data_IF_875139035682
#
_entry.id   IF_875139035682
#
_cell.length_a   1.000
_cell.length_b   1.000
_cell.length_c   1.000
_cell.angle_alpha   90.00
_cell.angle_beta   90.00
_cell.angle_gamma   90.00
#
_symmetry.space_group_name_H-M   'P 1'
#
loop_
_entity.id
_entity.type
_entity.pdbx_description
1 polymer ?
#
# COMPACT_ATOMS: atom_id res chain seq x y z
N UNK A 1 -4.01 -10.05 -0.21
CA UNK A 1 -3.90 -11.37 1.23
C UNK A 1 -2.42 -10.93 1.31
N UNK A 2 -1.47 -11.81 0.21
CA UNK A 2 -0.27 -11.75 0.95
C UNK A 2 1.06 -10.30 1.16
N UNK A 3 0.93 -9.21 0.67
CA UNK A 3 1.51 -8.25 1.35
C UNK A 3 1.14 -7.87 2.52
N UNK A 4 -0.19 -8.07 2.69
CA UNK A 4 -1.05 -7.99 4.45
C UNK A 4 0.11 -8.57 5.61
N UNK A 5 -0.27 -10.50 4.67
CA UNK A 5 0.90 -11.14 6.05
C UNK A 5 2.22 -10.87 5.97
N UNK A 6 2.47 -10.36 4.65
CA UNK A 6 4.28 -10.33 4.81
C UNK A 6 4.62 -8.84 5.66
N UNK A 7 3.78 -8.09 6.22
CA UNK A 7 3.61 -6.90 6.50
C UNK A 7 3.61 -7.16 7.97
N UNK A 8 2.76 -8.19 8.27
CA UNK A 8 1.83 -8.65 9.82
C UNK A 8 3.35 -9.60 10.36
N UNK A 9 4.26 -10.15 9.62
CA UNK A 9 5.67 -11.27 10.17
C UNK A 9 6.85 -10.15 10.04
N UNK A 10 6.14 -8.88 10.13
CA UNK A 10 7.21 -7.78 10.00
C UNK A 10 8.68 -7.64 8.91
N UNK A 11 8.04 -8.23 7.50
CA UNK A 11 8.87 -8.39 6.31
C UNK A 11 9.69 -7.52 5.36
N UNK A 12 8.14 -6.14 5.66
CA UNK A 12 8.05 -5.21 4.94
C UNK A 12 8.77 -3.78 5.19
N UNK A 13 9.54 -4.05 6.12
CA UNK A 13 10.77 -2.99 6.73
C UNK A 13 11.36 -2.78 5.81
N UNK A 14 12.14 -1.39 5.78
CA UNK A 14 13.40 -1.31 4.53
C UNK A 14 13.88 -0.36 5.45
N UNK A 15 15.23 -0.27 5.55
CA UNK A 15 16.52 0.35 5.96
C UNK A 15 16.16 0.87 7.32
N UNK A 16 16.46 2.27 7.73
CA UNK A 16 16.29 2.81 9.12
C UNK A 16 15.56 3.31 9.18
N UNK A 17 14.75 3.92 8.05
CA UNK A 17 13.31 4.93 8.08
C UNK A 17 12.60 4.25 7.84
N UNK A 18 12.04 2.86 7.56
CA UNK A 18 10.99 2.09 7.16
C UNK A 18 10.72 1.13 8.16
N UNK A 19 10.48 1.06 9.38
CA UNK A 19 10.24 0.38 10.43
C UNK A 19 9.31 -0.73 9.90
N UNK A 20 9.38 -2.35 10.42
CA UNK A 20 8.47 -3.61 10.20
C UNK A 20 7.04 -3.02 10.86
N UNK A 21 7.65 -2.74 12.36
CA UNK A 21 6.23 -2.27 13.05
C UNK A 21 5.43 -1.21 12.37
N UNK A 22 5.94 0.03 11.78
CA UNK A 22 4.94 1.14 11.59
C UNK A 22 4.29 1.33 9.83
N UNK A 23 4.88 -0.34 9.70
CA UNK A 23 4.08 -0.62 8.13
C UNK A 23 2.83 -1.61 8.80
N UNK A 24 3.48 -2.53 9.54
CA UNK A 24 2.25 -3.53 10.08
C UNK A 24 1.42 -2.43 10.77
N UNK A 25 1.17 -1.17 11.51
CA UNK A 25 0.19 -0.83 11.89
C UNK A 25 -0.49 0.35 10.62
N UNK A 26 0.31 0.87 9.99
CA UNK A 26 -0.56 1.45 8.75
C UNK A 26 -0.95 0.42 7.78
N UNK A 27 -0.70 -0.72 7.78
CA UNK A 27 -1.41 -1.44 6.76
C UNK A 27 -2.61 -1.78 7.37
N UNK A 28 -2.60 -2.47 8.44
CA UNK A 28 -3.64 -2.40 9.53
C UNK A 28 -4.95 -1.66 9.67
N UNK A 29 -4.08 -0.34 10.01
CA UNK A 29 -4.88 1.13 9.93
C UNK A 29 -5.68 1.33 8.74
N UNK A 30 -5.67 0.88 7.58
CA UNK A 30 -5.74 0.82 6.20
C UNK A 30 -6.74 0.18 6.18
N UNK A 31 -6.78 -1.09 6.08
CA UNK A 31 -7.91 -2.44 5.83
C UNK A 31 -8.35 -2.70 6.88
N UNK A 32 -8.60 -1.91 8.28
CA UNK A 32 -9.57 -1.58 9.37
C UNK A 32 -10.80 -0.83 8.99
N UNK A 33 -11.05 -0.14 7.96
CA UNK A 33 -11.33 1.15 7.29
C UNK A 33 -12.55 0.12 6.09
N UNK A 34 -12.22 -0.83 6.58
CA UNK A 34 -12.83 -1.94 5.03
C UNK A 34 -12.95 -3.31 6.02
N UNK A 35 -13.24 -3.88 7.39
CA UNK A 35 -13.50 -4.90 7.90
C UNK A 35 -12.39 -5.62 7.31
N UNK A 36 -11.01 -5.24 7.05
CA UNK A 36 -10.01 -6.23 6.88
C UNK A 36 -9.30 -6.66 5.72
N UNK A 37 -8.67 -6.86 5.33
CA UNK A 37 -7.85 -6.92 3.72
C UNK A 37 -8.95 -7.58 2.56
N UNK A 38 -9.72 -8.49 2.49
CA UNK A 38 -10.92 -9.06 1.81
C UNK A 38 -11.67 -7.70 1.51
N UNK A 39 -12.51 -7.11 2.35
CA UNK A 39 -13.15 -6.05 2.10
C UNK A 39 -12.69 -4.92 1.33
N UNK A 40 -10.77 -4.76 1.42
CA UNK A 40 -10.09 -3.72 0.87
C UNK A 40 -10.05 -4.12 -0.70
N UNK A 41 -9.84 -5.83 -0.59
CA UNK A 41 -9.54 -5.80 -2.06
C UNK A 41 -10.76 -6.41 -2.79
N UNK A 42 -11.81 -5.94 -2.17
CA UNK A 42 -13.61 -6.22 -2.60
C UNK A 42 -13.74 -4.66 -3.10
N UNK A 43 -13.22 -3.58 -2.28
CA UNK A 43 -13.73 -2.59 -2.62
C UNK A 43 -12.93 -1.87 -4.09
N UNK A 44 -11.66 -2.08 -3.66
CA UNK A 44 -10.74 -1.93 -5.22
C UNK A 44 -11.39 -2.39 -6.16
N UNK A 45 -11.81 -3.74 -6.07
CA UNK A 45 -12.95 -4.51 -7.30
C UNK A 45 -13.69 -3.44 -7.77
N UNK A 46 -14.70 -3.80 -6.62
CA UNK A 46 -16.01 -3.39 -7.17
C UNK A 46 -16.27 -1.83 -6.82
N UNK A 47 -16.10 -1.38 -6.26
CA UNK A 47 -15.90 0.57 -6.22
C UNK A 47 -14.65 1.20 -7.11
N UNK A 48 -13.96 1.13 -6.84
CA UNK A 48 -12.65 1.37 -7.72
C UNK A 48 -12.63 1.02 -9.22
N UNK A 49 -13.04 -0.15 -9.34
CA UNK A 49 -13.10 -0.56 -10.82
C UNK A 49 -11.38 -0.67 -11.23
N UNK A 50 -10.30 -1.61 -10.34
CA UNK A 50 -9.41 -1.06 -10.63
C UNK A 50 -8.98 -1.71 -12.00
N UNK A 51 -8.39 -0.89 -12.60
CA UNK A 51 -8.18 -2.15 -14.01
C UNK A 51 -7.13 -3.22 -13.92
N UNK A 52 -8.25 -4.01 -14.83
CA UNK A 52 -7.14 -5.53 -14.87
C UNK A 52 -7.47 -6.02 -13.63
N UNK A 53 -8.07 -5.91 -12.76
CA UNK A 53 -8.66 -6.59 -11.60
C UNK A 53 -8.80 -8.25 -11.57
N UNK A 54 -9.32 -8.61 -12.98
CA UNK A 54 -9.65 -10.18 -13.49
C UNK A 54 -8.83 -10.90 -14.10
N UNK A 55 -7.41 -9.85 -14.25
CA UNK A 55 -6.35 -10.64 -15.15
C UNK A 55 -4.93 -11.27 -14.53
N UNK A 56 -4.98 -12.23 -14.66
CA UNK A 56 -3.40 -13.22 -13.94
C UNK A 56 -2.72 -11.82 -13.96
N UNK A 57 -1.96 -12.06 -12.77
CA UNK A 57 -0.66 -10.90 -12.18
C UNK A 57 0.23 -10.83 -13.32
N UNK A 58 0.72 -10.19 -14.11
CA UNK A 58 1.82 -9.82 -14.74
C UNK A 58 1.91 -8.57 -14.77
N UNK A 59 3.64 -8.22 -15.05
CA UNK A 59 4.42 -7.32 -14.68
C UNK A 59 3.40 -6.05 -15.15
N UNK A 60 2.87 -5.68 -16.00
CA UNK A 60 1.77 -4.87 -16.83
C UNK A 60 0.39 -4.91 -15.55
N UNK A 61 -0.20 -5.33 -15.36
CA UNK A 61 -1.28 -5.78 -14.58
C UNK A 61 -0.89 -5.05 -13.22
N UNK A 62 -0.13 -5.97 -12.93
CA UNK A 62 0.26 -5.70 -11.40
C UNK A 62 0.62 -4.50 -11.05
N UNK A 63 1.51 -3.41 -11.80
CA UNK A 63 1.98 -2.33 -11.73
C UNK A 63 0.51 -1.41 -12.02
N UNK A 64 0.11 -1.80 -13.10
CA UNK A 64 -1.62 -0.61 -13.01
C UNK A 64 -2.38 -0.58 -11.59
N UNK A 65 -2.39 -2.08 -11.23
CA UNK A 65 -3.12 -2.55 -9.54
C UNK A 65 -2.61 -1.79 -8.98
N UNK A 66 -1.31 -1.52 -8.73
CA UNK A 66 -0.32 -0.71 -7.77
C UNK A 66 -0.47 0.65 -7.86
N UNK A 67 -0.56 1.36 -9.26
CA UNK A 67 -1.08 2.47 -9.41
C UNK A 67 -2.36 3.16 -8.68
N UNK A 68 -3.31 2.76 -9.18
CA UNK A 68 -4.32 2.43 -8.70
C UNK A 68 -4.57 2.23 -6.72
N UNK A 69 -4.69 1.12 -6.42
CA UNK A 69 -4.02 1.27 -5.12
C UNK A 69 -3.27 2.27 -4.36
N UNK A 70 -2.24 3.07 -4.76
CA UNK A 70 -1.75 4.13 -4.21
C UNK A 70 -2.30 5.36 -4.36
N UNK A 71 -2.61 5.31 -5.04
CA UNK A 71 -3.99 6.72 -5.16
C UNK A 71 -5.33 6.33 -4.32
N UNK A 72 -5.92 5.25 -4.16
CA UNK A 72 -6.70 5.18 -3.22
C UNK A 72 -6.40 5.26 -1.66
N UNK A 73 -5.18 4.90 -1.55
CA UNK A 73 -4.36 5.23 -0.46
C UNK A 73 -4.37 6.65 0.23
N UNK A 74 -3.75 6.96 -0.66
CA UNK A 74 -3.22 8.07 -0.53
C UNK A 74 -4.99 9.23 -0.16
N UNK A 75 -5.35 9.01 -1.20
CA UNK A 75 -7.18 9.78 -0.89
C UNK A 75 -7.65 9.38 0.46
N UNK A 76 -7.35 8.52 1.47
CA UNK A 76 -7.83 7.71 2.78
C UNK A 76 -6.39 8.60 3.39
N UNK A 77 -5.90 9.19 2.61
CA UNK A 77 -5.25 9.90 3.93
C UNK A 77 -5.96 11.36 4.61
N UNK A 78 -7.06 11.94 3.86
CA UNK A 78 -7.42 12.78 4.18
C UNK A 78 -8.46 12.49 5.09
N UNK A 79 -8.84 13.36 6.33
CA UNK A 79 -9.46 12.70 7.54
C UNK A 79 -10.84 13.18 7.09
N UNK A 80 -11.52 11.74 8.24
CA UNK A 80 -12.97 11.49 7.57
C UNK A 80 -14.06 12.83 7.83
N UNK A 81 -15.16 12.88 7.42
CA UNK A 81 -16.16 14.27 7.64
C UNK A 81 -16.44 14.02 9.07
N UNK A 82 -16.61 12.96 9.91
CA UNK A 82 -16.83 12.84 11.20
C UNK A 82 -16.05 13.47 11.72
N UNK A 83 -14.63 13.54 11.46
CA UNK A 83 -13.39 14.62 12.14
C UNK A 83 -14.01 15.63 11.96
N UNK A 84 -13.65 15.98 10.85
CA UNK A 84 -14.12 17.94 10.39
C UNK A 84 -15.33 18.12 10.84
N UNK A 85 -16.17 17.44 11.59
CA UNK A 85 -17.35 17.60 12.05
C UNK A 85 -17.60 18.06 13.15
N UNK A 86 -16.01 17.35 13.55
CA UNK A 86 -16.43 17.26 15.41
C UNK A 86 -14.96 18.00 15.77
N UNK A 87 -14.67 19.37 14.61
CA UNK A 87 -13.66 20.18 14.71
C UNK A 87 -13.56 20.82 15.97
N UNK A 88 -14.67 21.56 16.24
CA UNK A 88 -15.16 22.31 17.07
C UNK A 88 -14.53 21.58 18.86
N UNK A 89 -15.17 20.35 18.90
CA UNK A 89 -14.49 19.54 20.09
C UNK A 89 -13.95 19.24 20.21
N UNK A 90 -12.95 18.44 19.19
CA UNK A 90 -11.69 18.64 19.57
C UNK A 90 -10.57 19.36 19.52
N UNK A 91 -10.85 20.93 19.01
CA UNK A 91 -10.34 22.42 19.14
C UNK A 91 -10.50 22.41 20.79
N UNK A 92 -11.70 22.38 21.35
CA UNK A 92 -11.78 22.62 23.17
C UNK A 92 -11.08 21.35 23.63
N UNK A 93 -10.59 19.90 23.24
CA UNK A 93 -10.37 19.03 23.78
C UNK A 93 -8.92 19.38 23.96
N UNK A 94 -7.92 19.92 22.46
CA UNK A 94 -6.63 20.36 22.50
C UNK A 94 -6.25 21.12 23.53
N UNK A 95 -7.27 22.23 23.39
CA UNK A 95 -6.96 23.71 23.89
C UNK A 95 -7.05 23.59 25.73
N UNK A 96 -7.15 22.45 26.20
CA UNK A 96 -7.42 22.25 28.06
C UNK A 96 -6.52 23.10 28.45
N UNK A 97 -6.76 23.62 29.80
CA UNK A 97 -5.69 24.18 30.88
C UNK A 97 -4.59 23.89 31.07
N UNK A 98 -3.10 24.25 30.53
CA UNK A 98 -1.82 23.65 30.62
C UNK A 98 -1.61 23.97 31.74
N UNK A 99 -0.63 23.55 32.61
CA UNK A 99 0.39 23.56 33.94
C UNK A 99 0.73 25.15 33.81
N UNK A 100 0.61 26.19 32.64
CA UNK A 100 1.25 27.51 32.52
C UNK A 100 0.61 28.58 32.07
N UNK A 101 -1.07 28.12 32.18
CA UNK A 101 -2.12 29.08 31.87
C UNK A 101 -2.77 28.68 30.33
N UNK A 102 -3.67 29.66 30.00
CA UNK A 102 -4.40 29.78 28.53
C UNK A 102 -3.69 29.38 27.39
N UNK A 103 -3.55 28.38 26.88
CA UNK A 103 -3.40 27.49 25.55
C UNK A 103 -3.65 28.83 24.30
N UNK A 104 -2.56 29.00 24.01
CA UNK A 104 -2.61 30.23 22.41
C UNK A 104 -3.48 29.20 21.54
N UNK A 105 -4.24 29.44 20.73
CA UNK A 105 -4.91 29.15 19.81
C UNK A 105 -3.79 28.59 18.57
N UNK A 106 -2.19 29.31 18.62
CA UNK A 106 -1.52 28.38 17.55
C UNK A 106 -0.74 27.24 17.95
N UNK A 107 -0.90 26.48 19.28
CA UNK A 107 -0.78 25.26 19.85
C UNK A 107 -1.86 24.34 20.04
N UNK A 108 -2.94 25.04 19.73
CA UNK A 108 -4.12 24.22 19.97
C UNK A 108 -4.33 23.45 18.07
N UNK A 109 -4.21 24.55 17.32
CA UNK A 109 -4.40 24.39 15.86
C UNK A 109 -3.05 23.36 15.44
N UNK A 110 -1.90 23.73 15.95
CA UNK A 110 -0.71 22.84 15.54
C UNK A 110 -1.25 21.30 16.01
N UNK A 111 -1.91 21.26 17.09
CA UNK A 111 -1.89 19.79 18.18
C UNK A 111 -3.45 19.07 17.33
N UNK A 112 -4.13 20.07 16.62
CA UNK A 112 -5.16 19.39 15.71
C UNK A 112 -4.19 18.89 14.40
N UNK A 113 -3.27 20.10 13.85
CA UNK A 113 -2.95 19.70 12.34
C UNK A 113 -2.11 18.22 12.38
N UNK A 114 -0.84 18.09 13.98
CA UNK A 114 -0.85 17.26 13.67
C UNK A 114 -1.58 15.72 13.93
N UNK A 115 -2.45 15.37 14.70
CA UNK A 115 -3.62 14.35 14.78
C UNK A 115 -4.43 14.05 13.78
N UNK A 116 -4.88 15.04 13.07
CA UNK A 116 -5.45 14.91 12.25
C UNK A 116 -5.50 15.10 11.07
N UNK A 117 -4.61 15.52 10.39
CA UNK A 117 -3.84 15.54 8.89
C UNK A 117 -2.12 14.57 9.03
N UNK A 118 -1.19 15.13 9.74
CA UNK A 118 -0.34 14.71 9.29
C UNK A 118 -0.09 13.04 9.84
N UNK A 119 -0.68 12.83 11.25
CA UNK A 119 -0.33 11.35 11.58
C UNK A 119 -1.08 10.41 10.54
N UNK A 120 -2.12 10.77 10.05
CA UNK A 120 -3.02 10.10 9.04
C UNK A 120 -2.20 9.38 7.57
N UNK A 121 -1.93 11.01 7.19
CA UNK A 121 -0.62 11.47 6.58
C UNK A 121 0.71 10.41 6.34
N UNK A 122 1.16 10.54 6.98
CA UNK A 122 2.29 9.21 7.47
C UNK A 122 2.40 8.50 7.11
N UNK A 123 1.18 7.22 8.18
CA UNK A 123 0.92 6.35 7.73
C UNK A 123 0.47 6.12 6.68
N UNK A 124 0.01 7.00 5.92
CA UNK A 124 -0.41 6.09 4.50
C UNK A 124 0.93 6.11 3.48
N UNK A 125 1.90 7.01 3.83
CA UNK A 125 3.25 6.99 3.00
C UNK A 125 3.88 5.91 3.40
N UNK A 126 3.90 5.98 4.87
CA UNK A 126 4.70 4.17 5.05
C UNK A 126 3.96 3.24 4.53
N UNK A 127 2.63 2.99 4.15
CA UNK A 127 1.86 2.07 3.64
C UNK A 127 2.22 2.12 1.98
N UNK A 128 1.70 3.40 1.18
CA UNK A 128 2.48 3.40 0.12
C UNK A 128 4.25 3.19 0.28
N UNK A 129 4.66 3.60 0.56
CA UNK A 129 5.97 3.09 0.38
C UNK A 129 6.91 1.24 0.57
N UNK A 130 6.23 1.09 1.73
CA UNK A 130 6.16 -0.50 2.13
C UNK A 130 5.77 -1.39 0.94
N UNK A 131 4.42 -0.90 0.25
CA UNK A 131 3.92 -1.60 -0.78
C UNK A 131 4.43 -1.48 -2.23
N UNK A 132 5.19 -0.78 -2.76
CA UNK A 132 5.66 -0.29 -3.79
C UNK A 132 7.20 -0.97 -3.50
N UNK A 133 8.01 -0.78 -2.67
CA UNK A 133 9.28 -1.70 -2.13
C UNK A 133 8.65 -3.32 -2.36
N UNK A 134 7.35 -3.53 -1.56
CA UNK A 134 6.78 -4.86 -1.84
C UNK A 134 6.99 -5.65 -3.12
N UNK A 135 6.39 -4.72 -3.76
CA UNK A 135 5.60 -5.28 -5.44
C UNK A 135 7.04 -5.11 -6.19
N UNK A 136 8.18 -4.31 -6.20
CA UNK A 136 9.52 -4.11 -6.84
C UNK A 136 9.95 -5.71 -6.52
N UNK A 137 10.22 -6.26 -5.07
CA UNK A 137 11.14 -6.92 -4.74
C UNK A 137 10.45 -8.26 -5.02
N UNK A 138 8.94 -8.50 -5.16
CA UNK A 138 8.22 -9.74 -5.28
C UNK A 138 8.24 -9.62 -7.15
N UNK A 139 7.88 -8.35 -8.20
CA UNK A 139 7.73 -8.92 -9.62
C UNK A 139 8.55 -9.75 -10.20
N UNK A 140 9.90 -9.50 -10.06
CA UNK A 140 10.40 -10.49 -11.04
C UNK A 140 10.04 -11.96 -10.86
N UNK A 141 9.76 -12.24 -9.26
CA UNK A 141 8.89 -13.55 -8.96
C UNK A 141 8.46 -14.35 -9.72
N UNK A 142 7.05 -13.40 -9.36
CA UNK A 142 5.55 -13.70 -10.04
C UNK A 142 5.55 -13.17 -11.68
N UNK A 143 6.87 -12.33 -12.03
CA UNK A 143 6.69 -12.22 -13.63
C UNK A 143 6.87 -13.80 -14.33
N UNK A 144 7.86 -14.18 -13.86
CA UNK A 144 8.84 -15.47 -14.15
C UNK A 144 8.07 -16.79 -13.68
N UNK A 145 7.28 -16.63 -12.68
CA UNK A 145 6.02 -17.29 -12.74
C UNK A 145 4.98 -17.26 -13.67
N UNK A 146 4.50 -16.10 -13.81
CA UNK A 146 3.58 -15.95 -15.48
C UNK A 146 4.29 -16.33 -16.53
N UNK A 147 5.30 -16.38 -16.66
CA UNK A 147 6.29 -16.55 -17.69
C UNK A 147 6.20 -18.16 -17.76
N UNK A 148 6.66 -19.05 -16.98
CA UNK A 148 6.60 -20.14 -17.02
C UNK A 148 4.82 -20.84 -16.93
N UNK A 149 3.80 -20.34 -16.45
CA UNK A 149 2.65 -21.06 -16.43
C UNK A 149 2.34 -20.46 -17.77
N UNK A 150 2.72 -19.77 -19.14
CA UNK A 150 2.39 -19.63 -20.14
C UNK A 150 3.29 -20.63 -20.70
N UNK A 151 4.35 -20.90 -20.96
CA UNK A 151 5.23 -22.07 -21.41
C UNK A 151 4.41 -23.18 -22.11
N UNK A 152 3.20 -23.71 -20.90
CA UNK A 152 2.96 -25.06 -20.74
C UNK A 152 1.47 -25.01 -21.06
N UNK A 153 1.02 -24.04 -21.53
CA UNK A 153 -0.67 -24.29 -21.79
C UNK A 153 -1.15 -23.91 -23.35
N UNK A 154 -1.92 -24.13 -23.74
CA UNK A 154 -2.88 -23.78 -24.67
C UNK A 154 -2.55 -22.14 -24.99
N UNK A 155 -2.50 -21.67 -23.77
CA UNK A 155 -2.72 -20.00 -23.83
C UNK A 155 -1.07 -19.34 -24.65
N UNK A 156 -0.31 -20.04 -24.79
CA UNK A 156 0.90 -19.78 -25.35
C UNK A 156 0.90 -18.83 -26.48
N UNK A 157 -0.02 -19.46 -27.56
CA UNK A 157 -0.37 -19.16 -28.65
C UNK A 157 -0.57 -17.34 -28.69
N UNK A 158 -1.11 -17.00 -27.60
CA UNK A 158 -2.06 -15.45 -27.19
C UNK A 158 -1.31 -14.41 -27.29
N UNK A 159 0.46 -15.02 -26.41
CA UNK A 159 1.39 -14.25 -26.33
C UNK A 159 2.73 -14.63 -27.47
N UNK A 160 3.30 -14.08 -26.97
CA UNK A 160 4.86 -13.27 -27.38
C UNK A 160 5.33 -14.67 -27.38
N UNK A 161 6.05 -15.07 -28.62
CA UNK A 161 7.02 -16.37 -28.03
C UNK A 161 8.44 -16.27 -27.35
N UNK A 162 8.95 -15.20 -27.20
CA UNK A 162 10.00 -14.79 -26.68
C UNK A 162 9.93 -14.65 -25.17
N UNK A 163 8.83 -14.80 -24.88
CA UNK A 163 8.70 -14.87 -23.27
C UNK A 163 9.13 -16.17 -22.52
N UNK A 164 9.12 -17.10 -23.00
CA UNK A 164 10.03 -18.31 -23.43
C UNK A 164 11.39 -18.52 -23.43
N UNK A 165 11.87 -17.40 -23.62
CA UNK A 165 13.27 -17.26 -24.40
C UNK A 165 14.14 -16.63 -22.82
N UNK A 166 12.96 -15.03 -22.94
CA UNK A 166 13.57 -14.57 -21.47
C UNK A 166 13.16 -15.30 -20.39
N UNK A 167 12.06 -16.02 -20.05
CA UNK A 167 12.78 -16.76 -19.04
C UNK A 167 13.56 -17.61 -18.72
N UNK A 168 14.24 -18.56 -19.93
CA UNK A 168 15.43 -19.00 -20.02
C UNK A 168 16.53 -18.36 -19.65
N UNK A 169 16.29 -16.95 -19.91
CA UNK A 169 17.80 -16.11 -19.79
C UNK A 169 17.74 -15.73 -17.97
N UNK A 170 16.27 -15.05 -17.63
CA UNK A 170 16.09 -14.96 -16.17
C UNK A 170 16.92 -16.15 -15.38
N UNK A 171 16.77 -17.19 -15.53
CA UNK A 171 17.18 -18.55 -14.88
C UNK A 171 18.63 -18.69 -15.01
N UNK A 172 18.85 -18.16 -16.57
CA UNK A 172 20.25 -19.27 -16.61
C UNK A 172 21.28 -18.35 -16.30
N UNK A 173 21.21 -16.87 -15.71
CA UNK A 173 22.19 -15.62 -15.83
C UNK A 173 21.91 -15.49 -14.89
N UNK A 174 23.16 -15.39 -14.17
CA UNK A 174 23.66 -15.58 -12.50
C UNK A 174 23.17 -13.62 -12.03
N UNK A 175 23.53 -13.23 -12.96
CA UNK A 175 23.52 -11.24 -12.65
C UNK A 175 22.19 -11.30 -12.77
N UNK A 176 21.38 -11.78 -13.33
CA UNK A 176 19.81 -11.88 -14.02
C UNK A 176 18.90 -12.58 -12.97
N UNK A 177 19.71 -13.35 -12.39
CA UNK A 177 19.18 -13.89 -11.07
C UNK A 177 18.92 -13.69 -10.07
N UNK A 178 20.09 -12.91 -9.48
CA UNK A 178 20.45 -11.96 -8.20
C UNK A 178 20.13 -10.63 -8.30
N UNK A 179 19.49 -9.66 -9.44
CA UNK A 179 18.69 -8.60 -9.80
C UNK A 179 17.47 -8.93 -8.80
#
# INVERSE_FOLDING_TARGET
AEFALSASKGQCGSGRVLKAEDVADAAADLFAHFNGVEGYAKYLRDEVRVSSADMPLNGGAAWQRLLAEIEVAMRLAHPPAEDLSNLMLNAVRAGGTGVHGHQRWEDVSSKLMLGLAFDPLRRRIRYVAARVIWVLRNQKVTVSEWMAALSDGPSSRLYSPLFGEHLRMLRSYPIIRDL
#
